data_IF_682887688544
#
_entry.id   IF_682887688544
#
_cell.length_a   1.000
_cell.length_b   1.000
_cell.length_c   1.000
_cell.angle_alpha   90.00
_cell.angle_beta   90.00
_cell.angle_gamma   90.00
#
_symmetry.space_group_name_H-M   'P 1'
#
loop_
_entity.id
_entity.type
_entity.pdbx_description
1 polymer ?
#
# COMPACT_ATOMS: atom_id res chain seq x y z
N UNK A 1 23.36 13.50 7.79
CA UNK A 1 22.82 12.21 8.14
C UNK A 1 21.64 12.19 7.13
N UNK A 2 21.34 11.03 6.63
CA UNK A 2 20.32 10.53 5.71
C UNK A 2 19.68 9.86 6.83
N UNK A 3 18.27 9.94 7.17
CA UNK A 3 17.41 8.91 8.44
C UNK A 3 17.44 7.62 7.26
N UNK A 4 17.33 6.68 7.52
CA UNK A 4 17.01 5.37 6.73
C UNK A 4 15.54 6.03 6.68
N UNK A 5 15.31 5.43 5.15
CA UNK A 5 13.83 5.54 4.21
C UNK A 5 13.29 4.05 5.23
N UNK A 6 12.43 4.62 5.76
CA UNK A 6 11.53 3.05 6.63
C UNK A 6 10.86 2.39 5.31
N UNK A 7 11.89 0.67 5.36
CA UNK A 7 11.42 0.18 4.82
C UNK A 7 9.42 -0.28 4.59
N UNK A 8 8.62 0.11 3.92
CA UNK A 8 7.28 -0.61 4.69
C UNK A 8 7.11 -1.80 4.52
N UNK A 9 6.73 -2.55 5.08
CA UNK A 9 6.38 -4.08 4.72
C UNK A 9 5.33 -4.27 4.97
N UNK A 10 4.58 -5.39 4.60
CA UNK A 10 3.06 -6.10 4.38
C UNK A 10 3.27 -6.57 5.39
N UNK A 11 1.74 -7.36 5.93
CA UNK A 11 1.26 -7.69 7.00
C UNK A 11 2.27 -9.27 7.46
N UNK A 12 2.98 -9.73 6.67
CA UNK A 12 4.06 -10.95 6.60
C UNK A 12 4.81 -10.49 6.68
N UNK A 13 5.76 -9.03 6.98
CA UNK A 13 7.41 -8.55 6.84
C UNK A 13 7.55 -8.31 5.67
N UNK A 14 6.84 -8.91 4.24
CA UNK A 14 7.92 -8.32 3.16
C UNK A 14 7.69 -7.21 2.61
N UNK A 15 8.84 -6.75 2.32
CA UNK A 15 8.89 -5.72 1.57
C UNK A 15 7.72 -5.77 0.32
N UNK A 16 6.63 -4.27 0.17
CA UNK A 16 6.34 -4.18 -0.55
C UNK A 16 6.55 -4.17 -2.39
N UNK A 17 5.96 -5.03 -3.30
CA UNK A 17 6.10 -5.67 -4.26
C UNK A 17 5.63 -4.17 -5.61
N UNK A 18 5.95 -3.78 -6.20
CA UNK A 18 5.48 -2.70 -6.76
C UNK A 18 4.74 -3.43 -8.13
N UNK A 19 3.31 -2.90 -8.14
CA UNK A 19 2.65 -3.75 -9.14
C UNK A 19 1.54 -4.83 -8.23
N UNK A 20 1.74 -4.98 -6.91
CA UNK A 20 1.02 -6.08 -5.95
C UNK A 20 0.18 -5.87 -5.45
N UNK A 21 -1.34 -6.07 -5.62
CA UNK A 21 -2.82 -5.50 -4.47
C UNK A 21 -2.70 -5.80 -3.43
N UNK A 22 -2.89 -5.15 -2.75
CA UNK A 22 -3.08 -5.00 -0.84
C UNK A 22 -3.95 -4.73 -0.78
N UNK A 23 -4.87 -5.24 0.32
CA UNK A 23 -5.63 -4.69 1.14
C UNK A 23 -5.26 -3.63 2.31
N UNK A 24 -5.38 -2.36 2.42
CA UNK A 24 -5.33 -1.75 3.47
C UNK A 24 -6.06 -2.42 5.18
N UNK A 25 -5.24 -2.37 5.99
CA UNK A 25 -6.04 -2.52 7.10
C UNK A 25 -5.84 -2.04 8.51
N UNK A 26 -6.90 -1.60 9.04
CA UNK A 26 -6.74 -1.21 10.36
C UNK A 26 -7.70 -1.13 11.67
N UNK A 27 -6.73 -1.22 12.88
CA UNK A 27 -7.27 -1.56 13.89
C UNK A 27 -8.43 -0.57 14.86
N UNK A 28 -9.74 -0.84 14.90
CA UNK A 28 -10.34 0.02 15.78
C UNK A 28 -11.03 -1.19 17.05
N UNK A 29 -11.47 -0.20 17.61
CA UNK A 29 -11.72 -0.32 19.45
C UNK A 29 -13.32 -0.09 19.74
N UNK A 30 -13.70 -1.42 19.82
CA UNK A 30 -15.28 -1.61 19.92
C UNK A 30 -16.22 -0.77 21.49
N UNK A 31 -16.75 -0.37 21.89
CA UNK A 31 -17.75 0.28 23.05
C UNK A 31 -17.35 -0.88 24.04
N UNK A 32 -16.61 -1.99 23.97
CA UNK A 32 -16.28 -2.75 25.15
C UNK A 32 -14.30 -2.75 24.83
N UNK A 33 -14.16 -2.89 24.43
CA UNK A 33 -12.60 -2.54 24.68
C UNK A 33 -11.76 -3.38 23.60
N UNK A 34 -12.23 -4.04 22.88
CA UNK A 34 -11.77 -5.32 22.29
C UNK A 34 -11.41 -4.53 20.74
N UNK A 35 -10.22 -5.08 20.52
CA UNK A 35 -9.99 -4.90 19.65
C UNK A 35 -9.91 -5.24 18.13
N UNK A 36 -10.65 -4.77 17.12
CA UNK A 36 -10.57 -5.97 16.05
C UNK A 36 -10.17 -4.83 14.37
N UNK A 37 -9.81 -6.14 13.40
CA UNK A 37 -9.33 -5.73 12.10
C UNK A 37 -10.48 -5.24 11.25
N UNK A 38 -10.41 -4.29 10.72
CA UNK A 38 -11.48 -3.33 9.40
C UNK A 38 -10.74 -3.33 8.61
N UNK A 39 -11.25 -4.17 7.42
CA UNK A 39 -10.35 -4.20 5.86
C UNK A 39 -11.08 -3.34 5.12
N UNK A 40 -9.90 -1.98 4.87
CA UNK A 40 -10.74 -1.02 3.53
C UNK A 40 -10.24 -1.22 2.48
N UNK A 41 -9.59 0.12 1.26
CA UNK A 41 -9.81 -0.13 0.19
C UNK A 41 -8.61 -1.36 -0.36
N UNK A 42 -9.23 -1.82 -1.40
CA UNK A 42 -8.05 -2.62 -2.11
C UNK A 42 -6.90 -1.45 -3.10
N UNK A 43 -5.77 -1.32 -2.80
CA UNK A 43 -4.50 -0.51 -3.72
C UNK A 43 -3.90 -1.53 -3.64
N UNK A 44 -2.96 -0.59 -5.36
CA UNK A 44 -2.05 -1.46 -5.83
C UNK A 44 -0.83 -0.45 -5.24
N UNK A 45 0.09 -1.43 -5.23
CA UNK A 45 1.44 -0.55 -4.58
C UNK A 45 2.12 0.23 -6.04
N UNK A 46 2.92 1.37 -6.44
CA UNK A 46 3.00 1.42 -7.17
C UNK A 46 4.62 2.09 -6.70
N UNK A 47 4.49 2.44 -5.93
CA UNK A 47 6.15 2.91 -5.66
C UNK A 47 6.39 4.26 -4.44
N UNK A 48 7.96 4.66 -4.18
CA UNK A 48 7.88 5.37 -3.43
C UNK A 48 8.46 6.45 -4.51
N UNK A 49 7.90 7.73 -3.71
CA UNK A 49 7.83 8.92 -4.57
C UNK A 49 9.63 9.72 -3.66
N UNK A 50 10.37 10.44 -4.11
CA UNK A 50 11.12 11.51 -3.40
C UNK A 50 10.43 11.58 -1.81
N UNK A 51 11.83 11.83 -1.44
CA UNK A 51 10.93 11.71 0.32
C UNK A 51 10.57 10.87 0.97
N UNK A 52 10.49 9.37 -0.05
CA UNK A 52 9.37 8.48 1.27
C UNK A 52 8.17 8.33 1.03
N UNK A 53 7.19 9.08 0.62
CA UNK A 53 5.81 9.06 0.26
C UNK A 53 6.16 7.56 -0.35
N UNK A 54 5.16 7.10 0.27
CA UNK A 54 4.18 5.83 -0.68
C UNK A 54 3.47 6.31 -1.72
N UNK A 55 2.84 5.63 -3.06
CA UNK A 55 1.74 5.67 -3.87
C UNK A 55 1.36 4.84 -4.20
N UNK A 56 0.00 4.99 -4.33
CA UNK A 56 -0.89 3.98 -4.63
C UNK A 56 -1.96 4.15 -5.24
N UNK A 57 -1.86 3.10 -6.04
CA UNK A 57 -3.11 3.73 -7.48
C UNK A 57 -4.65 2.64 -6.63
N UNK A 58 -6.04 3.16 -6.92
CA UNK A 58 -6.70 2.43 -7.07
C UNK A 58 -7.26 0.99 -7.49
N UNK A 59 -7.32 -0.04 -7.33
CA UNK A 59 -7.37 -1.29 -7.46
C UNK A 59 -8.23 -1.18 -8.84
N UNK A 60 -9.42 -0.79 -8.92
CA UNK A 60 -10.52 -1.11 -9.89
C UNK A 60 -10.41 0.38 -11.21
N UNK A 61 -9.81 1.48 -10.51
CA UNK A 61 -9.36 2.18 -12.33
C UNK A 61 -8.03 3.11 -12.20
N UNK A 62 -7.22 2.97 -11.25
CA UNK A 62 -5.93 2.86 -11.40
C UNK A 62 -5.33 4.23 -10.70
N UNK A 63 -6.86 5.18 -10.58
CA UNK A 63 -6.18 6.36 -9.99
C UNK A 63 -5.38 6.60 -8.68
N UNK A 64 -4.38 7.70 -8.99
CA UNK A 64 -3.53 7.87 -7.33
C UNK A 64 -4.87 8.24 -6.25
N UNK A 65 -4.40 7.32 -5.56
CA UNK A 65 -5.42 7.45 -3.61
C UNK A 65 -4.26 7.46 -2.74
N UNK A 66 -4.92 8.33 -1.84
CA UNK A 66 -4.73 8.33 -0.34
C UNK A 66 -5.07 7.23 0.21
N UNK A 67 -4.38 6.62 1.03
CA UNK A 67 -4.82 5.40 1.64
C UNK A 67 -4.35 5.33 2.73
N UNK A 68 -5.07 5.72 3.79
CA UNK A 68 -4.27 5.47 5.41
C UNK A 68 -4.20 3.86 5.81
N UNK A 69 -3.74 3.50 6.37
CA UNK A 69 -4.11 1.78 7.26
C UNK A 69 -2.55 1.78 8.24
N UNK A 70 -2.89 0.67 8.93
CA UNK A 70 -2.10 -0.14 10.18
C UNK A 70 -1.29 -0.81 9.82
N UNK A 71 -1.83 -1.60 8.38
CA UNK A 71 -0.81 -3.00 7.78
C UNK A 71 -1.89 -3.08 6.33
N UNK A 72 -0.75 -3.69 6.00
CA UNK A 72 -1.44 -3.99 4.35
C UNK A 72 -0.95 -5.39 3.96
N UNK A 73 -2.21 -6.31 3.72
CA UNK A 73 -2.40 -7.75 3.40
C UNK A 73 -2.54 -7.60 2.08
N UNK A 74 -1.42 -8.91 1.31
CA UNK A 74 -0.89 -8.96 0.18
C UNK A 74 -2.05 -9.31 -0.68
N UNK A 75 -2.75 -9.27 -1.70
CA UNK A 75 -3.83 -10.29 -2.38
C UNK A 75 -3.11 -11.21 -3.54
N UNK A 76 -3.79 -12.28 -3.28
CA UNK A 76 -3.36 -13.35 -4.23
C UNK A 76 -4.21 -13.08 -5.42
N UNK A 77 -3.43 -11.98 -6.06
CA UNK A 77 -3.32 -11.06 -7.85
C UNK A 77 -2.33 -11.13 -8.03
N UNK A 78 -2.25 -10.97 -9.47
CA UNK A 78 -0.91 -10.99 -10.34
C UNK A 78 -0.34 -9.85 -10.13
N UNK A 79 0.77 -9.88 -10.11
CA UNK A 79 1.38 -8.48 -10.21
C UNK A 79 1.20 -7.84 -11.24
N UNK A 80 1.13 -6.71 -11.66
CA UNK A 80 0.53 -5.81 -12.82
C UNK A 80 1.60 -4.64 -13.22
N UNK A 81 2.50 -4.03 -13.59
CA UNK A 81 3.94 -3.29 -14.34
C UNK A 81 2.83 -2.27 -14.35
N UNK A 82 3.03 -1.04 -13.31
CA UNK A 82 2.23 -0.02 -13.06
C UNK A 82 2.48 0.98 -14.68
N UNK A 83 3.70 0.90 -15.35
CA UNK A 83 4.49 1.51 -16.23
C UNK A 83 2.55 1.34 -17.91
N UNK A 84 2.45 0.31 -17.52
CA UNK A 84 1.45 -0.43 -18.47
C UNK A 84 0.15 0.63 -18.25
N UNK A 85 0.17 1.36 -16.69
CA UNK A 85 -1.08 2.21 -16.55
C UNK A 85 -0.51 3.81 -16.93
N UNK A 86 0.70 3.84 -17.43
CA UNK A 86 1.79 5.39 -17.29
C UNK A 86 2.12 6.04 -16.01
N UNK A 87 2.20 5.19 -15.63
CA UNK A 87 2.94 5.53 -13.74
C UNK A 87 4.36 5.46 -13.68
N UNK A 88 4.74 4.80 -15.19
CA UNK A 88 6.42 4.47 -15.01
C UNK A 88 7.46 5.66 -15.56
N UNK A 89 6.85 6.87 -15.20
CA UNK A 89 8.65 8.17 -15.92
C UNK A 89 8.78 8.72 -14.44
N UNK A 90 8.26 8.64 -13.21
CA UNK A 90 8.37 9.13 -12.33
C UNK A 90 8.54 8.15 -10.43
N UNK A 91 8.89 7.61 -10.85
CA UNK A 91 9.11 6.77 -9.49
C UNK A 91 10.69 6.49 -8.95
N UNK A 92 11.22 7.57 -8.54
CA UNK A 92 12.61 7.42 -8.12
C UNK A 92 12.77 7.32 -6.44
#
# INVERSE_FOLDING_TARGET
MHAPVAVITDHAGNALEVGAMYCCTFVDINAQGDEFEIHGNLVRYIGAADRGRLIFADADDWSEIDCEFDSLIRQACPVIDPAAHGWGEKLH
#
